data_IF_592163995534
#
_entry.id   IF_592163995534
#
_cell.length_a   1.000
_cell.length_b   1.000
_cell.length_c   1.000
_cell.angle_alpha   90.00
_cell.angle_beta   90.00
_cell.angle_gamma   90.00
#
_symmetry.space_group_name_H-M   'P 1'
#
loop_
_entity.id
_entity.type
_entity.pdbx_description
1 polymer ?
#
# COMPACT_ATOMS: atom_id res chain seq x y z
N UNK A 1 4.93 -12.20 -18.37
CA UNK A 1 4.61 -12.95 -17.30
C UNK A 1 3.69 -12.35 -16.07
N UNK A 2 3.21 -13.42 -15.51
CA UNK A 2 1.42 -13.28 -14.37
C UNK A 2 2.35 -12.21 -13.69
N UNK A 3 1.15 -11.23 -13.07
CA UNK A 3 1.24 -10.76 -11.68
C UNK A 3 1.29 -11.67 -10.75
N UNK A 4 2.17 -12.12 -9.56
CA UNK A 4 2.04 -12.71 -8.23
C UNK A 4 1.01 -12.01 -7.51
N UNK A 5 -0.12 -12.68 -7.36
CA UNK A 5 -1.02 -11.45 -5.86
C UNK A 5 -0.93 -12.42 -5.61
N UNK A 6 -1.22 -12.12 -3.80
CA UNK A 6 -1.74 -12.34 -2.56
C UNK A 6 -3.23 -11.84 -2.22
N UNK A 7 -4.21 -12.68 -1.92
CA UNK A 7 -5.17 -11.95 -1.48
C UNK A 7 -5.80 -12.74 -0.14
N UNK A 8 -5.49 -11.67 0.72
CA UNK A 8 -6.01 -11.71 2.15
C UNK A 8 -7.48 -11.30 2.19
N UNK A 9 -8.25 -12.37 2.56
CA UNK A 9 -9.43 -12.65 2.48
C UNK A 9 -9.56 -12.28 4.72
N UNK A 10 -10.52 -11.54 4.67
CA UNK A 10 -11.07 -11.19 6.30
C UNK A 10 -12.16 -12.00 6.78
N UNK A 11 -12.23 -12.53 5.52
CA UNK A 11 -13.80 -13.62 5.74
C UNK A 11 -13.81 -14.65 4.57
N UNK A 12 -14.18 -15.52 4.95
CA UNK A 12 -14.40 -16.94 4.19
C UNK A 12 -14.95 -16.97 2.36
N UNK A 13 -16.16 -15.93 2.69
CA UNK A 13 -16.85 -16.05 1.37
C UNK A 13 -16.05 -15.33 0.46
N UNK A 14 -15.28 -14.11 0.88
CA UNK A 14 -14.07 -13.25 -0.19
C UNK A 14 -13.26 -14.39 -0.81
N UNK A 15 -12.65 -15.49 0.01
CA UNK A 15 -11.82 -16.38 -0.35
C UNK A 15 -12.58 -17.02 -1.66
N UNK A 16 -13.55 -17.51 -1.30
CA UNK A 16 -14.25 -18.62 -2.33
C UNK A 16 -14.79 -17.92 -3.50
N UNK A 17 -15.53 -16.34 -3.18
CA UNK A 17 -15.28 -15.50 -4.81
C UNK A 17 -14.28 -15.04 -5.46
N UNK A 18 -13.45 -15.13 -4.59
CA UNK A 18 -11.93 -14.59 -5.48
C UNK A 18 -11.45 -16.25 -6.39
N UNK A 19 -11.57 -16.96 -5.49
CA UNK A 19 -11.39 -18.58 -6.29
C UNK A 19 -12.23 -19.03 -7.74
N UNK A 20 -13.68 -18.44 -7.22
CA UNK A 20 -14.34 -18.66 -8.65
C UNK A 20 -14.79 -18.20 -9.49
N UNK A 21 -13.79 -16.44 -9.36
CA UNK A 21 -13.67 -15.38 -10.68
C UNK A 21 -11.92 -15.63 -10.86
N UNK A 22 -11.42 -17.16 -10.54
CA UNK A 22 -9.90 -17.05 -10.91
C UNK A 22 -9.45 -17.23 -12.57
N UNK A 23 -10.27 -17.70 -13.04
CA UNK A 23 -10.65 -18.24 -14.71
C UNK A 23 -10.68 -16.88 -15.55
N UNK A 24 -10.95 -15.76 -14.82
CA UNK A 24 -11.58 -14.37 -15.35
C UNK A 24 -10.53 -13.22 -15.03
N UNK A 25 -9.35 -13.89 -14.64
CA UNK A 25 -8.28 -12.94 -13.68
C UNK A 25 -7.27 -13.50 -14.94
N UNK A 26 -6.71 -13.53 -15.68
CA UNK A 26 -6.13 -14.43 -16.17
C UNK A 26 -4.34 -13.53 -16.09
N UNK A 27 -4.18 -12.51 -15.79
CA UNK A 27 -3.28 -11.80 -15.94
C UNK A 27 -2.49 -11.83 -14.28
N UNK A 28 -2.68 -12.55 -13.46
CA UNK A 28 -3.06 -12.82 -12.26
C UNK A 28 -2.49 -14.99 -12.26
N UNK A 29 -1.21 -14.21 -11.15
CA UNK A 29 -1.19 -15.40 -10.34
C UNK A 29 -1.80 -15.31 -9.35
N UNK A 30 -2.85 -16.07 -8.58
CA UNK A 30 -3.72 -15.76 -6.94
C UNK A 30 -3.18 -16.76 -6.66
N UNK A 31 -2.72 -16.33 -4.96
CA UNK A 31 -2.77 -17.23 -4.08
C UNK A 31 -3.92 -16.26 -3.25
N UNK A 32 -4.60 -17.15 -2.49
CA UNK A 32 -5.79 -17.01 -1.55
C UNK A 32 -5.33 -17.17 0.18
N UNK A 33 -4.84 -16.69 0.73
CA UNK A 33 -5.46 -16.76 1.95
C UNK A 33 -6.06 -16.20 3.30
N UNK A 34 -6.73 -16.50 3.93
CA UNK A 34 -7.62 -16.44 5.32
C UNK A 34 -7.08 -15.02 5.94
N UNK A 35 -6.77 -14.10 6.65
CA UNK A 35 -6.30 -13.49 7.60
C UNK A 35 -7.38 -12.27 7.80
N UNK A 36 -7.84 -12.15 8.92
CA UNK A 36 -8.28 -10.96 9.96
C UNK A 36 -7.43 -9.91 10.32
N UNK A 37 -7.88 -8.71 10.98
CA UNK A 37 -6.68 -7.96 11.82
C UNK A 37 -6.08 -8.74 12.62
N UNK A 38 -6.25 -9.62 13.29
CA UNK A 38 -5.77 -10.68 14.61
C UNK A 38 -4.69 -11.38 13.93
N UNK A 39 -4.96 -11.55 12.97
CA UNK A 39 -4.09 -12.86 12.30
C UNK A 39 -3.01 -12.42 11.29
N UNK A 40 -3.00 -11.34 10.58
CA UNK A 40 -2.29 -10.33 9.41
C UNK A 40 -1.11 -10.10 9.51
N UNK A 41 -0.85 -9.48 10.62
CA UNK A 41 0.66 -9.01 11.10
C UNK A 41 1.78 -10.09 11.46
N UNK A 42 1.21 -11.34 11.65
CA UNK A 42 2.25 -12.62 11.76
C UNK A 42 2.87 -13.19 10.36
N UNK A 43 1.94 -12.80 9.11
CA UNK A 43 1.43 -13.40 8.04
C UNK A 43 2.85 -12.29 6.91
N UNK A 44 2.88 -11.37 7.46
CA UNK A 44 3.71 -10.16 6.83
C UNK A 44 4.74 -10.54 6.09
N UNK A 45 5.82 -11.03 7.53
CA UNK A 45 7.31 -11.58 7.11
C UNK A 45 7.25 -12.72 6.17
N UNK A 46 6.36 -13.79 5.93
CA UNK A 46 6.37 -14.62 4.93
C UNK A 46 5.87 -14.16 3.78
N UNK A 47 5.10 -13.11 3.57
CA UNK A 47 4.30 -12.44 2.01
C UNK A 47 5.74 -11.65 2.02
N UNK A 48 6.51 -11.12 2.35
CA UNK A 48 7.54 -10.24 2.17
C UNK A 48 8.65 -11.27 1.13
N UNK A 49 8.96 -12.49 1.62
CA UNK A 49 10.08 -13.72 1.10
C UNK A 49 9.54 -14.40 0.49
N UNK A 50 8.25 -14.46 0.36
CA UNK A 50 7.45 -15.13 -1.22
C UNK A 50 7.47 -14.67 -2.76
N UNK A 51 7.77 -13.36 -2.68
CA UNK A 51 7.97 -12.81 -3.81
C UNK A 51 6.66 -12.53 -4.95
N UNK A 52 5.73 -11.93 -3.66
CA UNK A 52 4.41 -11.46 -4.37
C UNK A 52 4.66 -10.28 -4.61
N UNK A 53 3.63 -9.53 -5.96
CA UNK A 53 4.08 -8.35 -6.63
C UNK A 53 3.08 -7.34 -6.16
N UNK A 54 2.00 -7.53 -5.36
CA UNK A 54 0.55 -6.90 -4.92
C UNK A 54 -0.23 -8.08 -4.44
N UNK A 55 -0.61 -6.90 -2.81
CA UNK A 55 -1.57 -7.86 -1.89
C UNK A 55 -2.86 -7.16 -2.03
N UNK A 56 -3.87 -8.17 -2.17
CA UNK A 56 -5.44 -7.60 -2.29
C UNK A 56 -6.14 -7.67 -0.72
N UNK A 57 -6.47 -7.00 -0.15
CA UNK A 57 -7.67 -6.95 1.04
C UNK A 57 -8.44 -6.44 1.55
N UNK A 58 -9.33 -6.21 1.92
CA UNK A 58 -9.96 -5.53 2.48
C UNK A 58 -10.62 -4.61 3.61
N UNK A 59 -10.67 -3.60 3.71
CA UNK A 59 -11.13 -2.80 4.80
C UNK A 59 -9.98 -3.20 6.20
N UNK A 60 -10.72 -2.82 6.88
CA UNK A 60 -9.52 -2.75 8.49
C UNK A 60 -8.22 -3.87 8.14
N UNK A 61 -8.12 -4.87 7.51
CA UNK A 61 -7.19 -5.54 6.95
C UNK A 61 -5.89 -5.44 5.76
N UNK A 62 -6.79 -4.73 5.07
CA UNK A 62 -6.19 -3.73 4.23
C UNK A 62 -5.26 -2.34 4.52
N UNK A 63 -5.87 -1.94 5.37
CA UNK A 63 -5.55 -1.04 5.85
C UNK A 63 -3.89 -0.75 6.72
N UNK A 64 -4.22 -2.20 7.61
CA UNK A 64 -3.54 -2.79 8.79
C UNK A 64 -2.17 -2.87 7.28
N UNK A 65 -2.06 -3.74 6.37
CA UNK A 65 -1.60 -4.23 5.58
C UNK A 65 -0.37 -3.12 5.45
N UNK A 66 -1.15 -1.82 4.53
CA UNK A 66 -0.85 -0.91 4.02
C UNK A 66 0.60 -0.38 4.79
N UNK A 67 0.12 -0.11 6.27
CA UNK A 67 1.07 0.15 7.33
C UNK A 67 2.29 -0.37 7.30
N UNK A 68 2.24 -1.79 7.17
CA UNK A 68 3.21 -2.96 7.71
C UNK A 68 3.91 -3.39 6.12
N UNK A 69 3.37 -3.14 5.28
CA UNK A 69 3.72 -3.89 4.42
C UNK A 69 4.41 -3.52 3.35
N UNK A 70 6.03 -3.51 2.81
CA UNK A 70 6.70 -2.81 1.35
C UNK A 70 5.90 -3.03 0.30
N UNK A 71 5.25 -4.30 0.06
CA UNK A 71 4.24 -4.16 -1.29
C UNK A 71 3.39 -3.80 -1.40
N UNK A 72 2.77 -3.45 -2.33
CA UNK A 72 1.59 -2.35 -2.73
C UNK A 72 0.35 -3.06 -2.42
N UNK A 73 -0.43 -2.65 -1.64
CA UNK A 73 -1.82 -3.41 -0.98
C UNK A 73 -2.54 -2.09 -1.93
N UNK A 74 -3.55 -3.41 -2.58
CA UNK A 74 -5.10 -2.67 -2.78
C UNK A 74 -5.84 -3.11 -1.90
N UNK A 75 -7.29 -1.94 -1.94
CA UNK A 75 -8.13 -2.34 -0.77
C UNK A 75 -9.41 -2.46 -2.03
N UNK A 76 -9.96 -3.97 -1.45
CA UNK A 76 -11.45 -3.65 -2.32
C UNK A 76 -12.28 -2.90 -1.17
N UNK A 77 -13.04 -2.06 -2.12
CA UNK A 77 -14.45 -1.30 -2.29
C UNK A 77 -15.23 -1.54 -1.05
N UNK A 78 -16.18 -1.06 -0.56
CA UNK A 78 -17.32 -1.09 -0.64
C UNK A 78 -17.83 -0.65 -1.77
N UNK A 79 -19.14 -1.26 -2.61
CA UNK A 79 -19.42 -0.37 -3.80
C UNK A 79 -21.09 -0.37 -3.16
N UNK A 80 -21.70 0.91 -4.10
CA UNK A 80 -23.14 0.92 -4.44
C UNK A 80 -23.91 -0.43 -3.93
N UNK A 81 -23.21 -1.30 -5.16
CA UNK A 81 -23.90 -2.86 -5.62
C UNK A 81 -24.02 -3.70 -4.10
N UNK A 82 -22.71 -3.66 -3.16
CA UNK A 82 -22.90 -4.43 -2.04
C UNK A 82 -23.94 -3.96 -0.97
N UNK A 83 -23.84 -2.46 -1.12
CA UNK A 83 -25.03 -2.13 -0.02
C UNK A 83 -26.82 -2.34 -0.66
N UNK A 84 -26.16 -2.32 -1.98
CA UNK A 84 -28.07 -2.63 -2.36
C UNK A 84 -28.15 -4.41 -2.05
N UNK A 85 -27.52 -4.97 -2.24
CA UNK A 85 -27.12 -6.37 -1.92
C UNK A 85 -28.00 -6.81 -0.50
N UNK A 86 -27.12 -6.25 0.71
CA UNK A 86 -27.46 -6.01 2.09
C UNK A 86 -28.90 -5.70 1.97
N UNK A 87 -29.12 -4.29 1.61
CA UNK A 87 -30.24 -4.03 1.84
C UNK A 87 -31.29 -4.66 1.32
N UNK A 88 -31.16 -5.28 0.49
CA UNK A 88 -32.51 -6.07 -0.16
C UNK A 88 -32.52 -7.41 0.59
N UNK A 89 -31.74 -8.15 0.61
CA UNK A 89 -31.72 -9.20 1.96
C UNK A 89 -32.33 -9.04 2.99
N UNK A 90 -32.08 -7.67 3.73
CA UNK A 90 -32.84 -6.91 5.08
C UNK A 90 -34.69 -6.41 4.98
N UNK A 91 -34.57 -6.42 3.53
CA UNK A 91 -35.77 -5.50 3.05
C UNK A 91 -37.17 -6.79 3.12
N UNK A 92 -37.96 -6.26 4.39
CA UNK A 92 -38.93 -7.23 4.60
C UNK A 92 -38.18 -8.44 5.81
N UNK A 93 -37.32 -7.67 6.60
CA UNK A 93 -37.41 -8.44 7.65
C UNK A 93 -37.97 -7.67 9.09
N UNK A 94 -39.06 -8.42 9.36
CA UNK A 94 -40.01 -8.03 10.57
C UNK A 94 -38.98 -7.11 12.21
N UNK A 95 -37.52 -7.98 12.11
CA UNK A 95 -36.69 -8.17 13.00
C UNK A 95 -36.15 -6.18 12.92
N UNK A 96 -35.82 -5.44 13.85
CA UNK A 96 -35.06 -4.13 14.21
C UNK A 96 -33.73 -4.22 13.55
N UNK A 97 -33.40 -3.74 12.24
CA UNK A 97 -32.25 -3.69 11.96
C UNK A 97 -31.20 -2.11 12.44
N UNK A 98 -29.68 -2.61 12.73
CA UNK A 98 -29.04 -1.36 12.43
C UNK A 98 -27.59 -1.58 11.72
N UNK A 99 -27.66 -0.46 11.03
CA UNK A 99 -25.57 -0.45 10.72
C UNK A 99 -25.03 0.39 11.62
N UNK A 100 -23.61 -0.75 11.58
CA UNK A 100 -22.56 0.00 12.05
C UNK A 100 -21.52 -0.72 11.62
N UNK A 101 -20.62 1.01 11.51
CA UNK A 101 -19.49 1.12 10.55
C UNK A 101 -18.55 2.09 10.57
N UNK A 102 -17.65 1.93 10.00
CA UNK A 102 -17.06 2.89 9.24
C UNK A 102 -17.33 3.93 8.48
N UNK A 103 -17.28 5.39 8.54
CA UNK A 103 -17.33 6.92 7.76
C UNK A 103 -17.80 6.80 6.22
N UNK A 104 -16.85 5.95 5.70
CA UNK A 104 -16.57 5.35 4.12
C UNK A 104 -17.82 4.48 4.05
N UNK A 105 -18.01 3.40 4.94
CA UNK A 105 -19.41 2.55 4.39
C UNK A 105 -20.84 2.92 4.61
N UNK A 106 -20.41 3.88 5.69
CA UNK A 106 -22.34 4.35 6.13
C UNK A 106 -22.70 5.52 5.52
N UNK A 107 -21.68 6.59 4.84
CA UNK A 107 -21.99 7.52 3.50
C UNK A 107 -22.73 6.90 2.15
N UNK A 108 -22.07 5.51 2.00
CA UNK A 108 -22.80 4.87 0.94
C UNK A 108 -24.10 4.52 1.37
N UNK A 109 -23.73 3.89 2.10
CA UNK A 109 -25.11 3.10 3.14
C UNK A 109 -26.32 3.80 3.21
N UNK A 110 -26.13 5.21 3.51
CA UNK A 110 -27.47 6.72 3.88
C UNK A 110 -27.61 6.68 2.28
N UNK A 111 -26.84 6.80 1.37
CA UNK A 111 -27.22 7.20 -0.27
C UNK A 111 -27.85 6.36 -0.51
N UNK A 112 -27.87 4.90 -0.81
CA UNK A 112 -28.38 4.08 -0.91
C UNK A 112 -29.53 3.60 -0.91
N UNK A 113 -29.68 3.44 0.77
CA UNK A 113 -31.05 3.40 1.44
C UNK A 113 -32.25 4.24 1.30
N UNK A 114 -31.69 5.70 1.08
CA UNK A 114 -32.55 6.72 0.86
C UNK A 114 -33.04 6.71 -0.38
N UNK A 115 -32.41 6.00 -1.23
CA UNK A 115 -32.93 5.84 -2.91
C UNK A 115 -33.82 4.86 -3.17
N UNK A 116 -33.73 3.35 -2.19
CA UNK A 116 -34.46 2.47 -1.91
C UNK A 116 -35.55 2.73 -1.39
N UNK A 117 -36.01 3.65 -0.30
CA UNK A 117 -36.52 3.81 0.86
C UNK A 117 -37.06 2.77 2.40
N UNK A 118 -35.52 2.46 2.38
CA UNK A 118 -35.42 1.68 3.39
C UNK A 118 -34.90 2.64 4.98
N UNK A 119 -35.89 2.41 5.69
CA UNK A 119 -35.19 2.70 6.62
C UNK A 119 -34.67 1.84 7.75
N UNK A 120 -33.52 1.84 7.94
CA UNK A 120 -32.50 1.55 8.75
C UNK A 120 -31.53 2.77 9.45
N UNK A 121 -31.83 2.62 10.84
CA UNK A 121 -30.75 3.19 11.97
C UNK A 121 -29.23 2.87 11.45
N UNK A 122 -28.52 3.66 11.85
CA UNK A 122 -26.90 3.68 11.27
C UNK A 122 -26.08 4.28 12.87
N UNK A 123 -25.29 3.71 13.10
CA UNK A 123 -24.24 4.41 14.01
C UNK A 123 -22.65 4.32 13.17
N UNK A 124 -22.16 5.54 13.19
CA UNK A 124 -21.24 5.80 12.76
C UNK A 124 -19.73 5.33 14.12
N UNK A 125 -19.00 4.51 13.66
CA UNK A 125 -17.68 4.66 14.72
C UNK A 125 -16.25 4.79 13.76
N UNK A 126 -15.29 5.31 14.54
CA UNK A 126 -14.52 5.84 13.81
C UNK A 126 -13.05 4.63 14.19
N UNK A 127 -12.71 4.21 15.01
CA UNK A 127 -12.16 2.96 15.87
C UNK A 127 -12.76 1.87 16.11
N UNK A 128 -12.14 0.83 15.86
CA UNK A 128 -12.27 -0.48 16.68
C UNK A 128 -12.64 -0.84 18.15
N UNK A 129 -12.28 -0.12 19.20
CA UNK A 129 -12.42 -0.01 20.34
C UNK A 129 -14.06 0.84 20.50
N UNK A 130 -14.61 1.36 19.61
CA UNK A 130 -15.60 2.28 20.25
C UNK A 130 -17.44 1.05 19.65
N UNK A 131 -16.89 -0.14 18.75
CA UNK A 131 -17.94 -1.32 18.04
C UNK A 131 -18.65 -1.72 19.83
N UNK A 132 -17.68 -1.89 20.32
CA UNK A 132 -18.56 -2.90 22.09
C UNK A 132 -19.48 -1.59 22.38
N UNK A 133 -19.32 -0.50 22.85
CA UNK A 133 -20.05 0.73 23.31
C UNK A 133 -21.15 0.42 22.11
N UNK A 134 -21.31 0.95 20.79
CA UNK A 134 -21.90 0.88 19.85
C UNK A 134 -22.99 -0.55 19.80
N UNK A 135 -22.47 -1.51 20.15
CA UNK A 135 -23.33 -2.84 20.07
C UNK A 135 -24.14 -2.74 21.68
N UNK A 136 -23.69 -2.60 22.10
CA UNK A 136 -24.36 -2.30 24.02
C UNK A 136 -25.65 -1.13 23.40
N UNK A 137 -25.68 -0.20 22.88
CA UNK A 137 -26.86 0.96 23.12
C UNK A 137 -27.39 0.59 21.66
N UNK A 138 -27.36 -0.08 20.26
CA UNK A 138 -27.99 -0.81 19.67
C UNK A 138 -29.38 -2.19 20.54
N UNK A 139 -28.45 -2.64 21.31
CA UNK A 139 -29.30 -4.14 21.91
C UNK A 139 -30.03 -3.52 23.07
N UNK A 140 -29.51 -2.40 23.73
CA UNK A 140 -30.45 -1.50 24.91
C UNK A 140 -31.71 -0.73 24.04
N UNK A 141 -31.79 -0.27 22.69
CA UNK A 141 -32.95 -0.25 22.13
C UNK A 141 -33.36 -1.48 21.26
N UNK A 142 -33.28 -2.50 21.67
CA UNK A 142 -34.20 -3.26 20.64
C UNK A 142 -33.55 -3.61 19.74
N UNK A 143 -32.51 -3.47 19.26
CA UNK A 143 -31.75 -3.99 17.80
C UNK A 143 -31.52 -5.17 18.11
N UNK A 144 -32.05 -6.07 17.18
CA UNK A 144 -31.93 -7.96 17.11
C UNK A 144 -31.13 -7.71 15.83
N UNK A 145 -30.79 -7.49 14.51
CA UNK A 145 -29.85 -7.32 13.39
C UNK A 145 -29.59 -6.27 13.98
N UNK A 146 -27.51 -6.69 13.74
CA UNK A 146 -26.39 -5.66 13.13
C UNK A 146 -25.56 -5.72 11.73
N UNK A 147 -26.23 -5.33 10.72
CA UNK A 147 -25.30 -5.03 9.76
C UNK A 147 -23.48 -4.23 9.82
N UNK A 148 -22.99 -4.84 9.34
CA UNK A 148 -21.69 -4.08 9.47
C UNK A 148 -20.19 -5.09 9.09
N UNK A 149 -19.12 -4.99 9.54
CA UNK A 149 -17.83 -5.76 8.63
C UNK A 149 -17.80 -6.46 9.55
N UNK A 150 -16.87 -7.28 9.18
CA UNK A 150 -16.25 -8.64 10.19
C UNK A 150 -15.79 -8.60 11.70
N UNK A 151 -15.51 -7.21 11.97
CA UNK A 151 -15.33 -7.38 13.16
C UNK A 151 -16.15 -6.85 13.73
N UNK A 152 -17.14 -5.98 13.52
CA UNK A 152 -18.82 -5.64 13.94
C UNK A 152 -19.52 -6.99 13.95
N UNK A 153 -19.61 -7.61 13.19
CA UNK A 153 -20.30 -8.89 12.87
C UNK A 153 -19.98 -9.97 14.14
N UNK A 154 -18.31 -10.30 14.39
CA UNK A 154 -17.72 -11.49 15.40
C UNK A 154 -18.41 -10.36 16.40
N UNK A 155 -18.06 -8.93 17.57
CA UNK A 155 -18.32 -8.68 17.96
C UNK A 155 -19.74 -8.68 18.99
N UNK A 156 -20.95 -8.51 17.24
CA UNK A 156 -22.26 -8.32 17.66
C UNK A 156 -22.68 -10.11 17.91
N UNK A 157 -22.16 -11.06 17.42
CA UNK A 157 -22.35 -12.66 17.63
C UNK A 157 -21.74 -12.87 19.53
N UNK A 158 -20.50 -12.10 19.76
CA UNK A 158 -20.36 -12.13 21.04
C UNK A 158 -21.11 -11.80 21.87
N UNK A 159 -21.78 -10.85 21.48
CA UNK A 159 -23.06 -9.40 22.39
C UNK A 159 -24.28 -10.86 22.60
N UNK A 160 -24.41 -11.56 21.96
CA UNK A 160 -25.94 -12.31 21.93
C UNK A 160 -26.92 -11.43 20.66
N UNK A 161 -25.95 -10.74 19.40
CA UNK A 161 -26.99 -9.76 18.70
C UNK A 161 -26.89 -10.67 17.38
N UNK A 162 -27.59 -11.16 16.45
CA UNK A 162 -27.37 -11.24 15.09
C UNK A 162 -26.71 -10.52 14.21
N UNK A 163 -25.60 -10.57 13.77
CA UNK A 163 -24.61 -10.10 12.99
C UNK A 163 -24.54 -10.50 11.52
N UNK A 164 -25.20 -9.67 10.81
CA UNK A 164 -25.28 -9.37 9.00
C UNK A 164 -24.07 -9.15 8.33
N UNK A 165 -22.73 -9.64 7.53
CA UNK A 165 -21.71 -9.42 7.06
C UNK A 165 -21.87 -8.03 5.58
N UNK A 166 -21.61 -7.53 5.78
CA UNK A 166 -21.55 -6.29 4.21
C UNK A 166 -20.47 -7.25 3.19
N UNK A 167 -20.75 -8.06 2.43
CA UNK A 167 -19.72 -8.58 1.77
C UNK A 167 -19.60 -7.48 0.66
N UNK A 168 -17.89 -7.85 0.07
CA UNK A 168 -17.88 -7.42 -0.92
C UNK A 168 -18.11 -8.37 -2.49
N UNK A 169 -18.60 -8.15 -3.59
CA UNK A 169 -19.29 -8.70 -4.85
C UNK A 169 -18.26 -8.83 -5.85
N UNK A 170 -18.83 -9.20 -6.88
CA UNK A 170 -17.69 -9.89 -7.81
C UNK A 170 -17.25 -8.24 -8.58
N UNK A 171 -18.06 -7.16 -8.78
CA UNK A 171 -17.52 -6.02 -9.28
C UNK A 171 -16.75 -5.13 -8.42
N UNK A 172 -16.95 -5.39 -6.97
CA UNK A 172 -16.04 -4.56 -6.32
C UNK A 172 -14.49 -5.03 -6.40
N UNK A 173 -14.55 -6.89 -6.53
CA UNK A 173 -13.13 -7.18 -6.45
C UNK A 173 -12.53 -7.45 -7.44
N UNK A 174 -13.36 -7.14 -8.58
CA UNK A 174 -12.86 -7.07 -10.33
C UNK A 174 -12.57 -5.79 -10.61
N UNK A 175 -12.94 -4.88 -9.88
CA UNK A 175 -12.75 -3.54 -9.58
C UNK A 175 -10.57 -3.35 -8.78
N UNK A 176 -10.73 -3.80 -7.48
CA UNK A 176 -9.54 -4.33 -7.20
C UNK A 176 -8.60 -4.70 -8.06
N UNK A 177 -8.83 -5.76 -8.50
CA UNK A 177 -7.89 -6.64 -9.43
C UNK A 177 -7.00 -5.61 -10.76
N UNK A 178 -8.73 -5.00 -11.16
CA UNK A 178 -8.50 -3.87 -12.16
C UNK A 178 -7.12 -3.19 -11.51
N UNK A 179 -7.81 -2.04 -10.96
CA UNK A 179 -6.47 -1.21 -9.96
C UNK A 179 -5.25 -1.92 -9.52
N UNK A 180 -5.38 -2.94 -9.33
CA UNK A 180 -4.12 -3.74 -9.10
C UNK A 180 -2.85 -4.35 -10.18
N UNK A 181 -3.23 -4.60 -11.27
CA UNK A 181 -2.73 -4.29 -12.79
C UNK A 181 -2.38 -3.17 -13.18
N UNK A 182 -3.05 -1.98 -13.00
CA UNK A 182 -3.04 -0.75 -13.32
C UNK A 182 -1.44 -0.18 -12.43
N UNK A 183 -1.93 -0.54 -11.77
CA UNK A 183 -0.34 -0.38 -10.17
C UNK A 183 0.43 -1.35 -10.62
N UNK A 184 0.69 -2.37 -10.78
CA UNK A 184 1.49 -3.17 -11.15
C UNK A 184 2.32 -2.36 -12.73
N UNK A 185 1.35 -2.49 -14.19
CA UNK A 185 2.06 -2.06 -14.76
C UNK A 185 3.08 -0.25 -15.16
N UNK A 186 1.90 0.05 -13.88
CA UNK A 186 2.73 1.59 -13.78
C UNK A 186 4.21 1.88 -12.91
N UNK A 187 3.95 0.60 -12.02
CA UNK A 187 5.26 0.94 -11.26
C UNK A 187 6.19 -0.19 -11.87
N UNK A 188 5.76 -1.11 -12.93
CA UNK A 188 7.00 -1.70 -13.43
C UNK A 188 7.69 -0.83 -15.22
N UNK A 189 6.41 -0.15 -15.60
CA UNK A 189 6.89 0.72 -16.35
C UNK A 189 7.86 2.02 -15.74
N UNK A 190 8.04 2.51 -14.41
CA UNK A 190 9.11 2.74 -13.95
C UNK A 190 10.31 2.37 -13.52
N UNK A 191 10.36 1.44 -13.03
CA UNK A 191 11.47 0.39 -12.93
C UNK A 191 12.10 0.31 -14.22
N UNK A 192 11.50 -0.20 -15.42
CA UNK A 192 12.40 -0.31 -16.51
C UNK A 192 12.70 1.24 -16.84
N UNK A 193 12.08 2.32 -17.13
CA UNK A 193 12.63 3.61 -17.24
C UNK A 193 13.78 3.75 -15.97
N UNK A 194 14.07 4.02 -14.93
CA UNK A 194 15.04 3.80 -14.09
C UNK A 194 15.85 3.22 -14.36
N UNK A 195 16.08 1.81 -14.36
CA UNK A 195 16.99 0.82 -15.29
C UNK A 195 17.65 1.39 -16.41
N UNK A 196 17.36 1.72 -16.87
CA UNK A 196 16.98 2.81 -18.41
C UNK A 196 18.42 3.97 -18.30
N UNK A 197 18.18 4.81 -16.92
CA UNK A 197 18.60 5.53 -16.96
C UNK A 197 19.69 5.24 -16.51
N UNK A 198 19.64 4.20 -15.18
CA UNK A 198 20.75 4.21 -14.32
C UNK A 198 22.14 3.10 -15.67
N UNK A 199 21.48 2.69 -17.03
CA UNK A 199 22.62 1.95 -17.55
C UNK A 199 22.86 3.21 -18.37
N UNK A 200 22.30 4.00 -18.90
CA UNK A 200 22.81 5.39 -19.38
C UNK A 200 24.19 6.27 -18.63
N UNK A 201 23.71 6.24 -16.96
CA UNK A 201 24.85 7.05 -16.29
C UNK A 201 25.84 6.02 -16.55
N UNK A 202 25.86 4.91 -16.12
CA UNK A 202 26.72 3.90 -15.99
C UNK A 202 27.82 4.11 -17.20
N UNK A 203 27.55 4.91 -18.17
CA UNK A 203 28.28 4.58 -19.56
C UNK A 203 29.23 5.95 -19.93
N UNK A 204 28.86 7.10 -18.56
CA UNK A 204 29.20 8.22 -18.79
C UNK A 204 30.45 8.51 -17.94
N UNK A 205 31.41 9.02 -18.58
CA UNK A 205 32.98 9.55 -18.36
C UNK A 205 33.21 10.14 -16.96
N UNK A 206 32.29 10.40 -16.44
CA UNK A 206 32.54 10.77 -14.65
C UNK A 206 31.66 9.76 -13.56
N UNK A 207 31.91 10.26 -12.33
CA UNK A 207 31.89 9.54 -11.03
C UNK A 207 30.26 10.32 -11.31
N UNK A 208 29.45 9.92 -10.63
CA UNK A 208 28.07 10.57 -10.01
C UNK A 208 27.55 9.44 -8.92
N UNK A 209 27.23 10.04 -8.23
CA UNK A 209 26.44 9.93 -6.51
C UNK A 209 25.38 10.49 -6.41
N UNK A 210 24.07 10.12 -6.17
CA UNK A 210 22.87 10.51 -5.46
C UNK A 210 23.01 10.16 -3.95
N UNK A 211 23.01 10.93 -3.14
CA UNK A 211 22.69 11.07 -1.80
C UNK A 211 21.49 11.74 -0.83
N UNK A 212 21.07 10.95 0.40
CA UNK A 212 20.12 12.02 1.11
C UNK A 212 21.12 12.68 2.17
N UNK A 213 20.58 13.30 2.80
CA UNK A 213 21.58 14.03 4.12
C UNK A 213 22.33 13.77 4.88
N UNK A 214 21.56 12.54 5.15
CA UNK A 214 22.67 11.48 5.79
C UNK A 214 24.25 10.75 5.35
N UNK A 215 23.90 10.76 4.17
CA UNK A 215 25.15 10.21 3.09
C UNK A 215 24.80 9.22 2.84
N UNK A 216 23.52 8.21 3.09
CA UNK A 216 23.00 7.26 2.50
C UNK A 216 22.78 7.59 1.00
N UNK A 217 23.10 6.35 -0.20
CA UNK A 217 23.31 6.59 -1.21
C UNK A 217 22.22 6.17 -1.82
N UNK A 218 21.48 6.58 -2.61
CA UNK A 218 20.17 6.23 -3.52
C UNK A 218 21.19 5.71 -4.93
N UNK A 219 21.81 6.33 -5.48
CA UNK A 219 22.23 6.14 -7.08
C UNK A 219 23.82 6.30 -6.96
N UNK A 220 24.83 5.25 -7.05
CA UNK A 220 26.09 5.44 -7.37
C UNK A 220 26.74 4.71 -8.61
N UNK A 221 26.83 5.45 -9.85
CA UNK A 221 27.27 4.81 -11.31
C UNK A 221 28.51 4.12 -10.85
N UNK A 222 29.06 2.92 -11.72
CA UNK A 222 30.50 1.94 -10.90
C UNK A 222 31.99 2.85 -11.53
N UNK A 223 31.38 4.08 -12.50
CA UNK A 223 32.79 4.84 -12.38
C UNK A 223 33.23 5.77 -11.05
N UNK A 224 32.09 6.08 -10.31
CA UNK A 224 32.20 6.83 -8.86
C UNK A 224 33.04 5.89 -7.97
N UNK A 225 31.86 4.59 -7.70
CA UNK A 225 32.28 3.91 -6.63
C UNK A 225 33.82 3.33 -7.10
N UNK A 226 34.09 3.08 -8.38
CA UNK A 226 35.81 2.51 -8.29
C UNK A 226 36.56 3.75 -8.11
N UNK A 227 36.22 4.92 -8.51
CA UNK A 227 37.12 6.59 -8.27
C UNK A 227 37.02 6.35 -6.54
N UNK A 228 36.04 6.40 -5.28
CA UNK A 228 36.48 7.03 -4.17
C UNK A 228 36.49 5.47 -3.96
N UNK A 229 37.08 4.35 -4.15
CA UNK A 229 37.13 2.88 -3.84
C UNK A 229 35.93 2.07 -2.76
N UNK A 230 34.88 2.74 -3.29
CA UNK A 230 33.89 2.23 -2.47
C UNK A 230 33.14 0.78 -2.93
N UNK A 231 33.49 -0.42 -1.61
CA UNK A 231 32.87 -1.62 -1.88
C UNK A 231 31.19 -1.41 -2.38
N UNK A 232 30.79 -2.61 -3.28
CA UNK A 232 29.53 -2.23 -3.99
C UNK A 232 28.44 -2.67 -2.96
N UNK A 233 28.69 -3.28 -1.80
CA UNK A 233 27.35 -3.00 -0.82
C UNK A 233 27.71 -1.88 0.24
N UNK A 234 28.38 -0.77 -0.17
CA UNK A 234 28.67 0.76 0.42
C UNK A 234 26.73 1.88 0.30
N UNK A 235 26.54 1.57 1.49
CA UNK A 235 24.89 1.77 1.70
C UNK A 235 25.22 3.47 1.76
N UNK A 236 25.87 4.11 2.82
CA UNK A 236 26.52 5.10 3.29
C UNK A 236 27.76 5.84 2.73
N UNK A 237 28.40 7.30 2.44
CA UNK A 237 29.09 7.68 1.96
C UNK A 237 29.83 8.33 2.98
N UNK A 238 29.54 9.12 4.15
CA UNK A 238 29.82 9.53 5.39
C UNK A 238 30.94 7.85 5.97
N UNK A 239 30.46 6.53 6.14
CA UNK A 239 30.93 6.28 6.93
C UNK A 239 32.16 5.55 6.92
N UNK A 240 32.88 5.98 5.26
CA UNK A 240 33.85 5.68 4.58
C UNK A 240 34.59 6.97 4.74
N UNK A 241 33.93 8.12 4.06
CA UNK A 241 34.39 9.60 3.91
C UNK A 241 33.73 10.64 5.17
N UNK A 242 33.85 10.47 5.96
CA UNK A 242 33.58 11.56 7.28
C UNK A 242 33.55 12.94 6.70
N UNK A 243 34.61 13.38 6.24
CA UNK A 243 35.08 14.94 5.75
C UNK A 243 33.82 15.50 5.08
N UNK A 244 33.45 14.12 4.02
CA UNK A 244 32.70 14.56 2.88
C UNK A 244 31.53 15.23 3.35
N UNK A 245 30.84 14.48 4.83
CA UNK A 245 29.50 15.47 5.59
C UNK A 245 30.01 17.18 5.59
N UNK A 246 30.69 17.59 5.96
CA UNK A 246 31.17 18.72 6.36
C UNK A 246 30.81 19.79 4.73
N UNK A 247 31.53 18.84 3.60
CA UNK A 247 31.31 19.41 2.63
C UNK A 247 30.47 19.39 1.65
N UNK A 248 29.59 18.63 2.08
CA UNK A 248 27.77 18.36 1.13
C UNK A 248 26.75 18.94 2.31
N UNK A 249 26.87 19.67 3.73
CA UNK A 249 26.16 20.24 3.92
C UNK A 249 25.51 21.02 3.66
N UNK A 250 25.67 21.90 2.27
CA UNK A 250 24.93 22.44 1.64
C UNK A 250 24.40 21.78 -0.02
N UNK A 251 24.45 20.19 0.03
CA UNK A 251 24.09 19.50 -1.26
C UNK A 251 22.75 19.81 -1.74
N UNK A 252 21.76 20.57 -1.06
CA UNK A 252 20.77 20.69 -1.60
C UNK A 252 21.05 21.02 -3.12
N UNK A 253 22.12 21.52 -3.37
CA UNK A 253 22.54 21.94 -4.70
C UNK A 253 22.88 21.48 -5.86
N UNK A 254 23.71 20.35 -5.12
CA UNK A 254 24.45 19.54 -6.22
C UNK A 254 26.14 20.32 -6.18
N UNK A 255 26.52 19.50 -5.99
CA UNK A 255 28.32 19.81 -6.24
C UNK A 255 29.33 18.98 -6.75
N UNK A 256 30.17 19.53 -7.45
CA UNK A 256 31.13 18.77 -8.28
C UNK A 256 32.11 18.92 -7.69
N UNK A 257 32.90 17.70 -7.45
CA UNK A 257 34.13 17.94 -7.59
C UNK A 257 35.51 17.39 -7.85
N UNK A 258 36.39 18.12 -8.13
CA UNK A 258 37.15 18.13 -9.98
C UNK A 258 38.60 18.74 -8.61
N UNK A 259 39.41 18.37 -9.42
CA UNK A 259 41.31 17.84 -8.58
C UNK A 259 41.57 16.91 -7.80
N UNK A 260 42.62 17.40 -7.08
CA UNK A 260 43.45 16.93 -5.98
C UNK A 260 42.91 17.46 -5.16
N UNK A 261 41.94 16.55 -4.19
CA UNK A 261 41.50 17.03 -2.99
C UNK A 261 42.55 16.05 -1.95
N UNK A 262 42.24 16.70 -0.13
CA UNK A 262 43.49 16.44 0.73
C UNK A 262 43.25 14.32 0.94
N UNK A 263 42.06 14.02 0.76
CA UNK A 263 41.91 12.42 0.41
C UNK A 263 41.78 11.92 -1.18
N UNK A 264 41.25 12.50 -2.53
CA UNK A 264 41.70 12.13 -3.28
C UNK A 264 42.01 13.21 -4.61
N UNK A 265 42.37 11.78 -5.65
CA UNK A 265 42.65 12.35 -6.75
C UNK A 265 41.56 12.11 -7.91
N UNK A 266 40.63 12.95 -8.36
CA UNK A 266 39.40 12.88 -9.12
C UNK A 266 39.36 13.60 -10.19
N UNK A 267 39.26 12.50 -11.20
CA UNK A 267 39.38 13.37 -12.57
C UNK A 267 37.77 13.92 -12.91
N UNK A 268 36.72 13.77 -12.39
CA UNK A 268 35.61 14.31 -11.98
C UNK A 268 34.88 13.45 -11.50
N UNK A 269 33.77 14.13 -10.21
CA UNK A 269 32.79 13.59 -9.67
C UNK A 269 31.81 14.56 -9.31
N UNK A 270 30.61 13.71 -9.41
CA UNK A 270 29.74 14.72 -8.96
C UNK A 270 28.74 14.01 -8.19
N UNK A 271 28.19 14.86 -6.99
CA UNK A 271 27.80 14.25 -5.77
C UNK A 271 26.41 15.17 -5.74
N UNK A 272 24.55 14.63 -5.78
CA UNK A 272 23.73 15.39 -5.79
C UNK A 272 22.70 15.23 -5.12
N UNK A 273 21.86 15.98 -4.22
CA UNK A 273 20.73 15.45 -3.38
C UNK A 273 19.61 15.53 -4.57
N UNK A 274 18.31 15.25 -4.08
CA UNK A 274 16.78 14.44 -4.43
C UNK A 274 16.64 16.06 -5.41
N UNK A 275 16.94 16.97 -5.15
CA UNK A 275 16.04 18.12 -5.72
C UNK A 275 17.16 18.73 -6.82
N UNK A 276 18.45 18.49 -7.49
CA UNK A 276 19.08 18.92 -8.55
C UNK A 276 19.16 18.26 -10.04
N UNK A 277 18.96 19.06 -10.81
CA UNK A 277 19.17 19.32 -12.17
C UNK A 277 20.61 18.91 -12.88
N UNK A 278 20.29 17.67 -13.83
CA UNK A 278 21.52 17.88 -14.30
C UNK A 278 23.20 18.40 -14.65
N UNK A 279 23.79 17.71 -14.53
CA UNK A 279 25.06 18.39 -14.94
C UNK A 279 25.53 18.73 -16.43
N UNK A 280 25.67 19.83 -16.33
CA UNK A 280 26.37 20.39 -17.42
C UNK A 280 27.83 19.86 -17.80
N UNK A 281 27.88 19.38 -19.47
CA UNK A 281 28.95 18.27 -19.46
C UNK A 281 30.52 19.54 -19.32
N UNK A 282 30.30 20.32 -19.32
CA UNK A 282 31.17 21.69 -18.95
C UNK A 282 31.94 22.65 -18.10
N UNK A 283 30.32 22.76 -17.36
CA UNK A 283 30.83 23.82 -16.31
C UNK A 283 30.35 23.27 -14.84
N UNK A 284 29.91 22.44 -14.58
CA UNK A 284 29.47 21.81 -13.22
C UNK A 284 28.19 21.56 -13.13
N UNK A 285 27.60 20.47 -11.53
CA UNK A 285 26.12 20.50 -11.38
C UNK A 285 25.74 22.17 -10.91
N UNK A 286 24.36 22.22 -11.52
CA UNK A 286 23.75 23.62 -11.28
C UNK A 286 22.29 23.07 -11.05
N UNK A 287 21.79 23.74 -9.78
CA UNK A 287 20.40 23.49 -10.25
C UNK A 287 19.42 24.19 -10.99
#
# INVERSE_FOLDING_TARGET
MKIKTIVIAPYPGLSELTLSLQNELLEFEIVVEHGDLSRVLPLIGRIHTEGYDVIISRGGTAKLLQKHSYLPVVEIPISGFDILRILTLVKGYSAKCEMIGFPNIIEGFMSVSSLMEVDISYTVIHQEQEVGAALADAKARGIQVVIGDSITVKMAAENGLQGVLITSGKESLMEAFSRAGQLYKSAEKLKIKNEMYEAMLGKLQGGYAVADQGGKLEFANPLFKHLLKLPETADTLYTMYPGLREMFRDAGRGQTLTGRHPFMSLSRVCICGRNCCLPRMNAGCIC
#
